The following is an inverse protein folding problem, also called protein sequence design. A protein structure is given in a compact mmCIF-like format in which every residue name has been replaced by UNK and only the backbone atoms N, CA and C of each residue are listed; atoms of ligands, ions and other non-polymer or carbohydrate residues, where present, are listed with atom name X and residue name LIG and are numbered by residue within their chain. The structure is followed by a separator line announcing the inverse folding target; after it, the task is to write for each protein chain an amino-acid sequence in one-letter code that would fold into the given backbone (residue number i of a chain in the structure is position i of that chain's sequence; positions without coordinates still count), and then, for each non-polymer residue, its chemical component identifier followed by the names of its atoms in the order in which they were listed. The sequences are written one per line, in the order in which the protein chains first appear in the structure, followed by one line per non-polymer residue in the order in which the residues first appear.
data_IF_388481159288
#
_entry.id   IF_388481159288
#
_cell.length_a   1.000
_cell.length_b   1.000
_cell.length_c   1.000
_cell.angle_alpha   90.00
_cell.angle_beta   90.00
_cell.angle_gamma   90.00
#
_symmetry.space_group_name_H-M   'P 1'
#
loop_
_entity.id
_entity.type
_entity.pdbx_description
1 polymer ?
#
# COMPACT_ATOMS: atom_id res chain seq x y z
N UNK A 1 -48.35 4.49 79.37
CA UNK A 1 -49.20 3.99 78.33
C UNK A 1 -49.25 4.94 77.34
N UNK A 2 -49.43 4.43 75.73
CA UNK A 2 -49.46 5.36 74.49
C UNK A 2 -48.12 5.75 74.37
N UNK A 3 -47.44 5.64 72.79
CA UNK A 3 -47.66 4.97 72.20
C UNK A 3 -47.94 5.81 71.00
N UNK A 4 -46.47 5.74 69.77
CA UNK A 4 -46.36 6.71 68.79
C UNK A 4 -44.68 6.40 68.30
N UNK A 5 -44.59 5.97 67.17
CA UNK A 5 -43.33 6.00 66.13
C UNK A 5 -43.19 4.84 65.35
N UNK A 6 -43.51 5.08 63.96
CA UNK A 6 -43.29 3.89 62.76
C UNK A 6 -42.11 4.49 62.57
N UNK A 7 -40.89 3.52 61.94
CA UNK A 7 -40.60 3.51 61.03
C UNK A 7 -39.67 2.13 60.60
N UNK A 8 -39.54 1.86 59.58
CA UNK A 8 -38.28 1.30 58.36
C UNK A 8 -37.45 0.26 59.18
N UNK A 9 -37.74 -0.70 58.37
CA UNK A 9 -36.48 -1.99 58.59
C UNK A 9 -35.60 -1.91 57.43
N UNK A 10 -34.62 -2.29 57.61
CA UNK A 10 -33.33 -2.02 57.35
C UNK A 10 -33.36 -2.42 55.67
N UNK A 11 -32.53 -2.19 54.43
CA UNK A 11 -32.40 -2.86 53.33
C UNK A 11 -31.07 -3.16 53.56
N UNK A 12 -30.39 -4.38 53.57
CA UNK A 12 -29.43 -5.00 53.17
C UNK A 12 -28.84 -4.21 51.88
N UNK A 13 -27.50 -3.76 52.51
CA UNK A 13 -26.69 -3.65 51.09
C UNK A 13 -25.92 -5.27 50.69
N UNK A 14 -25.51 -5.21 49.57
CA UNK A 14 -24.59 -6.38 49.23
C UNK A 14 -24.33 -5.76 47.84
N UNK A 15 -23.19 -5.03 48.01
CA UNK A 15 -22.53 -4.83 46.70
C UNK A 15 -21.61 -6.03 45.92
N UNK A 16 -21.85 -6.56 45.23
CA UNK A 16 -20.76 -7.41 44.95
C UNK A 16 -19.43 -6.85 44.18
N UNK A 17 -18.44 -6.60 44.45
CA UNK A 17 -17.23 -5.76 43.24
C UNK A 17 -16.98 -7.44 42.93
N UNK A 18 -17.31 -7.00 41.39
CA UNK A 18 -16.54 -8.16 40.61
C UNK A 18 -15.21 -7.33 40.17
N UNK A 19 -13.97 -7.69 39.77
CA UNK A 19 -12.84 -7.20 39.50
C UNK A 19 -12.53 -7.32 37.78
N UNK A 20 -12.44 -5.98 37.03
CA UNK A 20 -12.47 -5.64 36.16
C UNK A 20 -11.90 -7.02 35.11
N UNK A 21 -12.23 -7.58 34.23
CA UNK A 21 -11.89 -8.59 33.18
C UNK A 21 -10.80 -7.05 32.45
N UNK A 22 -10.03 -7.52 32.61
CA UNK A 22 -8.79 -7.17 31.43
C UNK A 22 -9.53 -7.80 30.19
N UNK A 23 -9.78 -7.23 29.16
CA UNK A 23 -9.71 -7.42 28.07
C UNK A 23 -8.25 -7.37 27.35
N UNK A 24 -8.08 -8.50 27.36
CA UNK A 24 -6.51 -9.18 26.02
C UNK A 24 -7.04 -8.43 24.99
N UNK A 25 -6.42 -6.86 24.53
CA UNK A 25 -6.59 -6.50 23.09
C UNK A 25 -5.37 -7.85 22.60
N UNK A 26 -5.64 -8.53 21.76
CA UNK A 26 -5.24 -9.51 20.79
C UNK A 26 -4.59 -8.26 20.06
N UNK A 27 -2.98 -8.51 20.03
CA UNK A 27 -2.50 -7.82 18.35
C UNK A 27 -2.85 -7.88 17.54
N UNK A 28 -3.59 -7.93 16.36
CA UNK A 28 -3.87 -8.07 14.67
C UNK A 28 -2.66 -8.60 14.76
N UNK A 29 -2.54 -10.46 14.27
CA UNK A 29 -1.39 -10.65 13.71
C UNK A 29 -1.30 -9.90 12.42
N UNK A 30 -0.87 -9.02 11.47
CA UNK A 30 -0.78 -9.16 10.31
C UNK A 30 -0.51 -10.12 9.59
N UNK A 31 -1.84 -10.69 8.43
CA UNK A 31 -1.44 -11.41 8.00
C UNK A 31 -1.40 -11.66 6.43
N UNK A 32 0.22 -10.78 6.13
CA UNK A 32 0.56 -10.38 5.17
C UNK A 32 1.01 -11.55 4.18
N UNK A 33 0.94 -12.05 3.26
CA UNK A 33 1.41 -13.07 2.90
C UNK A 33 1.70 -12.83 1.48
N UNK A 34 3.25 -12.68 2.07
CA UNK A 34 4.15 -12.37 1.06
C UNK A 34 5.12 -13.58 0.08
N UNK A 35 5.46 -13.76 -1.01
CA UNK A 35 6.39 -14.46 -1.39
C UNK A 35 7.20 -13.60 -2.02
N UNK A 36 8.34 -14.28 -1.94
CA UNK A 36 10.04 -14.16 -3.15
C UNK A 36 9.63 -14.80 -3.65
N UNK A 37 9.85 -13.64 -5.20
CA UNK A 37 9.25 -14.82 -6.47
C UNK A 37 11.66 -14.96 -6.83
N UNK A 38 11.48 -16.47 -7.05
CA UNK A 38 13.46 -16.81 -7.88
C UNK A 38 12.99 -16.92 -9.36
N UNK A 39 12.02 -17.09 -9.72
CA UNK A 39 12.04 -17.54 -11.36
C UNK A 39 10.80 -16.77 -11.94
N UNK A 40 10.66 -16.24 -13.22
CA UNK A 40 9.17 -15.39 -13.81
C UNK A 40 9.21 -16.21 -15.38
N UNK A 41 8.19 -16.61 -15.72
CA UNK A 41 7.89 -17.65 -16.72
C UNK A 41 8.41 -16.02 -18.03
N UNK A 42 9.28 -16.26 -19.34
CA UNK A 42 9.87 -15.89 -19.96
C UNK A 42 11.35 -14.99 -19.64
N UNK A 43 11.35 -15.19 -18.57
CA UNK A 43 12.97 -14.77 -18.14
C UNK A 43 13.83 -16.14 -18.22
N UNK A 44 15.16 -16.04 -18.46
CA UNK A 44 16.05 -16.88 -18.85
C UNK A 44 16.90 -17.12 -17.44
N UNK A 45 16.85 -18.43 -16.63
CA UNK A 45 17.55 -18.46 -15.00
C UNK A 45 17.21 -17.54 -14.26
N UNK A 46 17.75 -17.91 -12.76
CA UNK A 46 17.42 -17.15 -11.42
C UNK A 46 17.23 -15.71 -11.97
N UNK A 47 16.12 -14.94 -11.26
CA UNK A 47 16.33 -13.55 -11.08
C UNK A 47 17.51 -13.35 -10.71
N UNK A 48 18.27 -12.10 -11.12
CA UNK A 48 19.44 -11.71 -10.39
C UNK A 48 18.98 -10.56 -9.51
N UNK A 49 18.02 -10.07 -9.02
CA UNK A 49 17.15 -8.97 -8.21
C UNK A 49 16.53 -9.95 -7.23
N UNK A 50 16.84 -9.33 -6.08
CA UNK A 50 15.53 -9.58 -5.38
C UNK A 50 13.70 -8.99 -5.56
N UNK A 51 12.68 -9.90 -5.95
CA UNK A 51 11.34 -9.66 -5.88
C UNK A 51 10.63 -10.57 -5.04
N UNK A 52 9.47 -9.48 -4.47
CA UNK A 52 9.05 -10.01 -3.34
C UNK A 52 7.21 -9.63 -4.08
N UNK A 53 6.16 -10.45 -3.70
CA UNK A 53 5.00 -10.12 -4.33
C UNK A 53 4.12 -10.49 -3.05
N UNK A 54 3.23 -9.57 -2.59
CA UNK A 54 2.31 -10.75 -1.48
C UNK A 54 0.82 -9.20 -1.94
N UNK A 55 -0.02 -9.58 -0.93
CA UNK A 55 -1.29 -9.10 -0.58
C UNK A 55 -0.91 -8.19 0.65
N UNK A 56 -1.57 -7.04 0.87
CA UNK A 56 -1.64 -6.36 2.35
C UNK A 56 -3.46 -6.42 2.63
N UNK A 57 -4.27 -6.44 3.51
CA UNK A 57 -5.27 -6.21 3.54
C UNK A 57 -5.20 -4.87 4.32
N UNK A 58 -6.44 -3.52 3.58
CA UNK A 58 -6.26 -2.31 3.85
C UNK A 58 -8.01 -2.20 4.57
N UNK A 59 -8.68 -3.03 4.30
CA UNK A 59 -9.87 -2.47 4.76
C UNK A 59 -11.13 -3.97 5.07
N UNK A 60 -10.98 -4.46 6.30
CA UNK A 60 -11.10 -5.39 6.49
C UNK A 60 -13.03 -5.72 6.76
N UNK A 61 -13.83 -4.50 6.98
CA UNK A 61 -15.02 -4.54 6.54
C UNK A 61 -15.41 -4.95 5.39
N UNK A 62 -14.80 -5.01 4.05
CA UNK A 62 -15.29 -5.50 2.86
C UNK A 62 -14.27 -6.37 2.85
N UNK A 63 -12.83 -6.81 3.29
CA UNK A 63 -11.87 -7.61 3.06
C UNK A 63 -11.10 -7.46 1.82
N UNK A 64 -10.94 -6.15 1.33
CA UNK A 64 -10.32 -5.46 0.47
C UNK A 64 -8.32 -5.62 0.99
N UNK A 65 -7.94 -6.00 -0.21
CA UNK A 65 -6.52 -6.70 -0.29
C UNK A 65 -5.98 -5.53 -1.42
N UNK A 66 -4.85 -5.25 -1.18
CA UNK A 66 -4.11 -4.39 -2.24
C UNK A 66 -3.13 -5.46 -2.31
N UNK A 67 -2.50 -5.92 -3.83
CA UNK A 67 -1.17 -6.32 -4.17
C UNK A 67 -0.08 -5.41 -4.79
N UNK A 68 1.17 -6.37 -4.22
CA UNK A 68 2.06 -5.16 -4.92
C UNK A 68 3.78 -6.25 -5.21
N UNK A 69 3.82 -5.28 -5.72
CA UNK A 69 5.54 -6.22 -6.37
C UNK A 69 6.51 -5.13 -5.74
N UNK A 70 7.46 -5.49 -5.07
CA UNK A 70 8.71 -5.22 -4.01
C UNK A 70 9.75 -5.48 -5.10
N UNK A 71 10.81 -4.45 -4.75
CA UNK A 71 12.21 -5.00 -5.63
C UNK A 71 13.24 -3.91 -5.31
N UNK A 72 13.65 -4.81 -4.22
CA UNK A 72 15.05 -4.07 -3.55
C UNK A 72 16.16 -3.41 -4.40
N UNK A 73 16.65 -2.54 -3.95
CA UNK A 73 17.75 -1.85 -4.75
C UNK A 73 19.25 -2.56 -4.83
N UNK A 74 19.45 -2.42 -5.68
CA UNK A 74 20.89 -3.60 -6.37
C UNK A 74 22.02 -2.66 -5.57
N UNK A 75 22.24 -1.21 -5.26
CA UNK A 75 23.16 -0.71 -4.01
C UNK A 75 22.79 -0.80 -2.94
N UNK A 76 22.10 -1.71 -2.22
CA UNK A 76 21.58 -2.21 -0.93
C UNK A 76 20.44 -1.15 -0.53
N UNK A 77 19.47 -2.35 0.16
CA UNK A 77 18.23 -2.17 0.42
C UNK A 77 18.46 -1.40 1.55
N UNK A 78 19.19 -1.25 2.32
CA UNK A 78 19.56 -0.12 3.96
C UNK A 78 20.14 1.55 3.60
N UNK A 79 20.78 1.39 2.06
CA UNK A 79 21.30 3.13 1.63
C UNK A 79 20.37 3.61 0.73
N UNK A 80 19.66 2.90 -0.09
CA UNK A 80 18.67 3.69 -0.76
C UNK A 80 17.70 3.91 -0.74
N UNK A 81 17.18 5.05 -1.53
CA UNK A 81 15.63 5.77 -1.22
C UNK A 81 14.63 4.46 -1.53
N UNK A 82 13.67 4.99 -1.27
CA UNK A 82 12.27 3.98 -0.88
C UNK A 82 11.71 4.64 -1.80
N UNK A 83 10.64 3.95 -2.21
CA UNK A 83 10.06 4.56 -3.46
C UNK A 83 8.81 4.29 -3.67
N UNK A 84 7.46 4.90 -3.68
CA UNK A 84 6.17 4.14 -3.96
C UNK A 84 6.48 4.49 -5.00
N UNK A 85 5.04 3.38 -5.87
CA UNK A 85 5.46 3.77 -7.58
C UNK A 85 4.16 3.28 -8.18
N UNK A 86 3.18 4.22 -8.30
CA UNK A 86 1.63 4.14 -8.75
C UNK A 86 1.66 4.61 -10.29
N UNK A 87 0.58 3.36 -10.81
CA UNK A 87 0.11 3.94 -12.39
C UNK A 87 -0.82 4.42 -12.16
N UNK A 88 -1.59 5.44 -13.20
CA UNK A 88 -2.24 6.14 -13.94
C UNK A 88 -2.89 5.36 -14.59
N UNK A 89 -4.34 5.73 -14.92
CA UNK A 89 -5.59 5.53 -15.65
C UNK A 89 -6.47 4.55 -14.65
N UNK A 90 -7.93 4.48 -14.65
CA UNK A 90 -8.49 4.17 -13.93
C UNK A 90 -8.68 2.49 -14.02
N UNK A 91 -8.01 2.04 -12.98
CA UNK A 91 -7.94 0.27 -12.19
C UNK A 91 -6.74 -0.12 -13.00
N UNK A 92 -6.02 0.94 -13.74
CA UNK A 92 -4.71 -0.11 -14.52
C UNK A 92 -4.06 -0.51 -13.22
N UNK A 93 -2.90 -1.61 -14.10
CA UNK A 93 -1.96 -2.56 -13.34
C UNK A 93 -0.45 -1.95 -12.95
N UNK A 94 0.10 -1.75 -12.11
CA UNK A 94 1.14 -0.99 -11.56
C UNK A 94 2.42 -2.08 -12.37
N UNK A 95 1.93 -3.41 -13.23
CA UNK A 95 2.60 -4.05 -13.76
C UNK A 95 2.95 -3.57 -15.49
N UNK A 96 2.44 -2.43 -15.72
CA UNK A 96 3.00 -1.77 -17.02
C UNK A 96 4.26 -1.36 -16.23
N UNK A 97 4.75 -0.43 -15.05
CA UNK A 97 5.39 0.18 -14.39
C UNK A 97 6.62 -0.76 -14.14
N UNK A 98 6.34 -1.95 -13.97
CA UNK A 98 6.94 -2.70 -13.43
C UNK A 98 8.27 -3.42 -14.75
N UNK A 99 7.54 -3.59 -15.82
CA UNK A 99 7.76 -4.39 -17.16
C UNK A 99 8.02 -3.64 -18.33
N UNK A 100 7.16 -2.25 -18.45
CA UNK A 100 7.37 -1.12 -19.55
C UNK A 100 8.20 0.03 -18.97
N UNK A 101 8.18 0.70 -17.78
CA UNK A 101 8.65 1.69 -17.24
C UNK A 101 10.24 1.37 -16.09
N UNK A 102 10.30 1.04 -15.45
CA UNK A 102 10.91 1.81 -14.23
C UNK A 102 11.67 0.38 -13.91
N UNK A 103 10.93 -0.56 -14.13
CA UNK A 103 11.09 -2.13 -13.20
C UNK A 103 12.54 -2.90 -13.60
N UNK A 104 12.40 -3.96 -13.23
CA UNK A 104 14.17 -4.64 -13.32
C UNK A 104 14.43 -4.86 -14.58
N UNK A 105 13.08 -5.55 -15.20
CA UNK A 105 13.03 -6.22 -16.18
C UNK A 105 12.16 -5.49 -17.32
N UNK A 106 12.00 -5.98 -18.68
CA UNK A 106 11.62 -5.67 -19.50
C UNK A 106 11.34 -6.68 -20.56
N UNK A 107 10.14 -6.86 -21.63
CA UNK A 107 9.77 -7.47 -22.19
C UNK A 107 10.15 -7.17 -23.62
N UNK A 108 10.71 -8.52 -24.06
CA UNK A 108 12.12 -8.62 -25.55
C UNK A 108 10.67 -7.66 -26.54
N UNK A 109 11.13 -7.22 -27.37
CA UNK A 109 10.31 -6.53 -27.99
C UNK A 109 10.43 -7.37 -29.74
N UNK A 110 9.57 -8.42 -29.77
CA UNK A 110 9.73 -9.44 -31.07
C UNK A 110 7.61 -9.86 -31.29
N UNK A 111 7.67 -9.90 -32.47
CA UNK A 111 6.03 -10.29 -32.68
C UNK A 111 6.13 -11.40 -32.05
N UNK A 112 4.84 -11.79 -31.72
CA UNK A 112 3.84 -12.46 -30.87
C UNK A 112 4.23 -13.58 -31.77
N UNK A 113 4.23 -14.99 -31.75
CA UNK A 113 4.27 -15.73 -32.02
C UNK A 113 3.58 -17.15 -31.30
N UNK A 114 2.68 -16.64 -30.14
CA UNK A 114 1.92 -17.64 -29.59
C UNK A 114 2.52 -18.19 -28.63
N UNK A 115 4.02 -17.91 -28.01
CA UNK A 115 4.60 -18.53 -27.11
C UNK A 115 4.77 -17.79 -26.03
N UNK A 116 5.24 -18.16 -24.50
CA UNK A 116 5.29 -17.46 -24.10
C UNK A 116 6.46 -16.12 -23.76
N UNK A 117 5.68 -14.49 -23.87
CA UNK A 117 7.01 -13.65 -24.26
C UNK A 117 7.91 -13.58 -23.72
N UNK A 118 9.02 -13.15 -24.11
CA UNK A 118 10.48 -13.08 -23.43
C UNK A 118 10.96 -11.91 -22.68
N UNK A 119 11.40 -12.00 -21.49
CA UNK A 119 11.93 -11.65 -20.60
C UNK A 119 13.47 -11.14 -20.68
N UNK A 120 13.57 -9.69 -20.67
CA UNK A 120 15.31 -9.64 -20.30
C UNK A 120 15.16 -8.78 -19.10
N UNK A 121 16.32 -8.31 -18.63
CA UNK A 121 16.99 -6.99 -17.94
C UNK A 121 16.79 -6.05 -18.56
N UNK A 122 16.10 -4.86 -17.87
CA UNK A 122 16.27 -3.59 -18.43
C UNK A 122 17.37 -2.77 -17.60
N UNK A 123 18.74 -2.41 -18.03
CA UNK A 123 19.58 -1.90 -17.38
C UNK A 123 19.13 -0.32 -16.73
N UNK A 124 18.31 0.20 -17.26
CA UNK A 124 18.08 2.12 -17.38
C UNK A 124 17.11 1.37 -15.77
N UNK A 125 16.71 0.19 -15.32
CA UNK A 125 16.25 0.13 -14.03
C UNK A 125 16.39 1.31 -13.24
N UNK A 126 15.09 1.98 -12.39
CA UNK A 126 15.42 2.72 -10.92
C UNK A 126 15.52 1.92 -9.72
N UNK A 127 14.99 0.81 -10.04
CA UNK A 127 15.36 -0.01 -9.05
C UNK A 127 17.03 -0.61 -8.34
N UNK A 128 18.15 -0.28 -9.64
CA UNK A 128 19.38 0.08 -9.59
C UNK A 128 19.63 1.24 -8.44
N UNK A 129 18.93 2.12 -8.17
CA UNK A 129 19.63 3.08 -7.17
C UNK A 129 18.27 3.62 -6.33
N UNK A 130 17.16 2.57 -5.99
CA UNK A 130 16.20 2.57 -5.50
C UNK A 130 15.23 1.22 -4.59
N UNK A 131 14.89 1.10 -3.56
CA UNK A 131 13.91 0.35 -3.61
C UNK A 131 12.91 0.93 -3.71
N UNK A 132 11.97 0.07 -4.63
CA UNK A 132 10.32 -0.20 -5.46
C UNK A 132 9.83 -0.50 -5.00
N UNK A 133 8.43 -0.02 -4.19
CA UNK A 133 7.27 -0.54 -4.00
C UNK A 133 5.92 -0.33 -5.24
N UNK A 134 5.49 -1.48 -5.86
CA UNK A 134 4.79 -0.88 -6.91
C UNK A 134 3.88 -1.67 -6.41
N UNK A 135 1.95 -0.68 -6.25
CA UNK A 135 1.41 -1.09 -6.25
C UNK A 135 0.25 -1.26 -6.71
N UNK A 136 -0.53 -2.28 -6.71
CA UNK A 136 -2.22 -2.24 -7.92
C UNK A 136 -3.10 -1.86 -7.03
N UNK A 137 -3.35 -0.26 -7.09
CA UNK A 137 -3.93 1.22 -6.81
C UNK A 137 -4.82 1.39 -7.75
N UNK A 138 -6.00 2.07 -7.59
CA UNK A 138 -7.14 1.09 -6.51
C UNK A 138 -7.84 -0.14 -6.50
N UNK A 139 -8.33 -0.51 -5.39
CA UNK A 139 -9.29 -1.65 -5.19
C UNK A 139 -9.51 -2.42 -6.64
N UNK A 140 -9.53 -3.30 -7.29
CA UNK A 140 -9.80 -3.81 -8.83
C UNK A 140 -8.81 -3.76 -9.59
N UNK A 141 -7.70 -2.63 -9.20
CA UNK A 141 -6.74 -2.32 -10.69
C UNK A 141 -5.72 -3.84 -10.62
N UNK A 142 -5.33 -4.36 -11.91
CA UNK A 142 -4.77 -5.96 -11.19
C UNK A 142 -5.14 -6.83 -10.98
N UNK A 143 -4.00 -7.03 -9.56
CA UNK A 143 -4.35 -8.34 -8.61
C UNK A 143 -5.21 -7.87 -7.69
N UNK A 144 -5.09 -6.32 -7.23
CA UNK A 144 -6.55 -6.18 -6.09
C UNK A 144 -7.41 -6.45 -5.99
N UNK A 145 -8.05 -6.94 -4.78
CA UNK A 145 -9.48 -7.05 -4.90
C UNK A 145 -10.19 -6.92 -3.40
N UNK A 146 -11.13 -6.76 -3.38
CA UNK A 146 -12.48 -6.85 -2.71
C UNK A 146 -13.29 -7.84 -2.73
N UNK A 147 -13.83 -8.28 -1.29
CA UNK A 147 -14.38 -9.69 -1.26
C UNK A 147 -15.53 -9.30 -1.27
N UNK A 148 -15.96 -7.99 -1.37
CA UNK A 148 -17.56 -7.20 -0.95
C UNK A 148 -17.59 -6.85 -2.27
N UNK A 149 -18.12 -6.39 -3.10
CA UNK A 149 -18.87 -5.42 -3.77
C UNK A 149 -18.93 -3.69 -3.43
N UNK A 150 -19.03 -3.64 -2.24
CA UNK A 150 -19.01 -2.08 -1.71
C UNK A 150 -17.70 -1.73 -1.65
N UNK A 151 -17.21 -2.15 -1.52
CA UNK A 151 -14.97 -2.47 -1.42
C UNK A 151 -14.63 -1.65 -2.61
N UNK A 152 -15.35 -1.76 -3.66
CA UNK A 152 -14.91 -1.13 -5.03
C UNK A 152 -15.39 -0.08 -5.50
N UNK A 153 -16.36 0.75 -4.59
CA UNK A 153 -16.82 2.01 -4.39
C UNK A 153 -15.74 2.48 -3.80
N UNK A 154 -14.65 3.66 -4.53
CA UNK A 154 -13.54 4.04 -3.98
C UNK A 154 -13.59 5.41 -4.70
N UNK A 155 -12.63 6.09 -3.81
CA UNK A 155 -12.43 7.71 -4.81
C UNK A 155 -11.24 7.62 -3.92
N UNK A 156 -10.35 9.16 -4.30
CA UNK A 156 -9.18 9.12 -4.29
C UNK A 156 -8.71 9.23 -3.04
N UNK A 157 -9.86 9.95 -2.14
CA UNK A 157 -9.95 9.88 -0.12
C UNK A 157 -9.66 8.66 -0.19
N UNK A 158 -10.82 7.83 -0.31
CA UNK A 158 -10.55 6.59 -0.04
C UNK A 158 -9.49 5.45 -0.18
N UNK A 159 -9.38 5.83 -1.41
CA UNK A 159 -8.19 4.91 -2.45
C UNK A 159 -6.67 5.28 -1.00
N UNK A 160 -6.61 7.05 -0.90
CA UNK A 160 -5.21 7.07 -0.29
C UNK A 160 -5.21 6.86 1.06
N UNK A 161 -6.05 6.58 1.79
CA UNK A 161 -5.72 6.21 3.22
C UNK A 161 -5.82 4.37 2.83
N UNK A 162 -6.16 3.81 2.01
CA UNK A 162 -6.29 2.53 1.94
C UNK A 162 -4.60 2.05 1.59
N UNK A 163 -4.37 3.40 1.00
CA UNK A 163 -2.96 2.96 0.35
C UNK A 163 -1.43 3.50 1.55
N UNK A 164 -1.94 4.91 2.51
CA UNK A 164 -1.68 4.65 3.62
C UNK A 164 -1.12 3.45 4.56
N UNK A 165 -2.45 2.90 4.75
CA UNK A 165 -3.22 1.58 5.75
C UNK A 165 -1.58 0.49 4.93
N UNK A 166 -1.90 0.19 3.83
CA UNK A 166 -0.99 -0.92 3.27
C UNK A 166 0.57 0.18 3.47
N UNK A 167 0.77 1.29 3.35
CA UNK A 167 2.65 1.58 4.08
C UNK A 167 2.62 1.10 4.93
N UNK A 168 1.71 1.44 6.33
CA UNK A 168 2.00 1.20 7.72
C UNK A 168 2.02 -0.58 7.82
N UNK A 169 1.32 -1.09 7.53
CA UNK A 169 1.37 -2.23 7.58
C UNK A 169 2.67 -3.06 7.28
N UNK A 170 3.04 -2.69 5.83
CA UNK A 170 3.96 -3.26 5.12
C UNK A 170 5.06 -2.93 5.36
N UNK A 171 5.65 -1.35 6.39
CA UNK A 171 6.84 -1.19 7.20
C UNK A 171 6.84 -1.40 8.29
N UNK A 172 5.83 -2.17 8.88
CA UNK A 172 5.47 -2.99 10.32
C UNK A 172 6.13 -4.25 9.79
N UNK A 173 5.79 -4.83 8.99
CA UNK A 173 6.42 -6.17 8.36
C UNK A 173 8.25 -5.86 8.16
N UNK A 174 8.27 -5.14 7.55
CA UNK A 174 9.79 -4.45 6.74
C UNK A 174 10.78 -3.67 7.70
N UNK A 175 10.65 -3.60 8.85
CA UNK A 175 11.39 -2.40 9.84
C UNK A 175 12.59 -2.09 9.19
N UNK A 176 13.33 -3.06 8.50
CA UNK A 176 14.29 -2.52 7.52
C UNK A 176 15.02 -1.13 6.82
N UNK A 177 13.24 -0.90 6.13
CA UNK A 177 13.34 0.11 5.39
C UNK A 177 12.66 1.47 5.84
N UNK A 178 13.03 1.55 7.48
CA UNK A 178 11.62 2.63 7.88
C UNK A 178 12.58 3.91 7.96
N UNK A 179 14.25 3.39 8.31
CA UNK A 179 14.74 4.56 8.03
C UNK A 179 15.09 5.01 6.55
N UNK A 180 14.75 4.58 5.82
CA UNK A 180 15.33 4.91 4.17
C UNK A 180 14.12 6.22 4.00
N UNK A 181 14.89 7.01 3.59
CA UNK A 181 13.88 8.43 2.33
C UNK A 181 12.57 8.07 2.17
N UNK A 182 11.53 8.02 2.00
CA UNK A 182 10.48 7.82 1.67
C UNK A 182 10.06 8.82 0.23
N UNK A 183 9.69 8.44 -0.39
CA UNK A 183 8.96 9.11 -2.12
C UNK A 183 8.47 8.25 -2.63
N UNK A 184 7.29 9.05 -3.40
CA UNK A 184 5.83 9.02 -4.16
C UNK A 184 6.41 9.25 -5.00
N UNK A 185 5.85 8.77 -6.11
CA UNK A 185 5.67 9.04 -7.62
C UNK A 185 4.60 8.15 -8.49
N UNK A 186 4.35 8.25 -9.73
CA UNK A 186 4.07 7.85 -10.10
C UNK A 186 3.44 7.95 -11.78
N UNK A 187 3.37 7.29 -12.74
CA UNK A 187 2.94 7.90 -14.02
C UNK A 187 1.19 8.30 -14.17
N UNK A 188 1.39 9.05 -15.49
CA UNK A 188 0.45 9.39 -15.79
C UNK A 188 -1.24 10.05 -14.74
N UNK A 189 -2.17 9.64 -14.82
CA UNK A 189 -3.05 9.89 -13.45
C UNK A 189 -3.15 9.37 -12.19
N UNK A 190 -1.85 8.89 -11.92
CA UNK A 190 -1.67 8.28 -10.67
C UNK A 190 -1.03 10.01 -9.71
N UNK A 191 -0.53 10.87 -10.81
CA UNK A 191 0.17 12.14 -10.49
C UNK A 191 -0.96 12.73 -9.48
N UNK A 192 -2.49 13.00 -9.97
CA UNK A 192 -3.22 13.36 -9.44
C UNK A 192 -3.33 12.60 -7.36
N UNK A 193 -3.00 11.05 -7.24
CA UNK A 193 -3.26 10.38 -6.29
C UNK A 193 -2.14 10.94 -5.14
N UNK A 194 -0.63 10.74 -5.62
CA UNK A 194 0.53 11.18 -5.37
C UNK A 194 0.20 12.51 -4.21
N UNK A 195 -0.41 13.40 -4.56
CA UNK A 195 -0.09 14.77 -3.21
C UNK A 195 -1.80 13.97 -2.25
N UNK A 196 -2.95 13.35 -2.68
CA UNK A 196 -3.40 12.81 -1.42
C UNK A 196 -2.62 11.95 -0.79
N UNK A 197 -2.06 11.05 -1.06
CA UNK A 197 -1.28 10.14 -0.07
C UNK A 197 -0.26 10.80 0.72
N UNK A 198 0.53 11.70 -0.21
CA UNK A 198 1.49 12.55 0.50
C UNK A 198 0.95 13.49 2.09
N UNK A 199 -0.51 13.69 1.86
CA UNK A 199 -1.22 14.58 2.97
C UNK A 199 -1.88 13.35 4.04
N UNK A 200 -1.93 12.61 3.45
CA UNK A 200 -2.54 11.01 4.50
C UNK A 200 -1.43 11.15 5.43
N UNK A 201 -0.07 10.52 4.66
CA UNK A 201 1.20 10.16 5.35
C UNK A 201 1.38 11.65 6.15
N UNK A 202 1.57 12.54 6.09
CA UNK A 202 1.61 13.59 6.54
C UNK A 202 0.85 14.35 7.87
N UNK A 203 -0.44 13.65 7.72
CA UNK A 203 -1.90 13.80 8.68
C UNK A 203 -1.36 12.25 9.48
N UNK A 204 -1.30 11.18 9.27
CA UNK A 204 -0.65 10.29 9.75
C UNK A 204 0.63 10.31 11.17
N UNK A 205 1.38 11.54 10.49
CA UNK A 205 2.83 11.46 11.27
C UNK A 205 2.49 12.04 12.40
N UNK A 206 1.49 13.86 12.05
CA UNK A 206 1.23 14.55 12.98
C UNK A 206 0.64 13.74 14.13
N UNK A 207 -0.46 13.40 13.79
CA UNK A 207 -1.32 12.21 14.49
C UNK A 207 -0.52 11.21 15.41
N UNK A 208 0.76 10.78 15.12
CA UNK A 208 1.15 9.67 15.92
C UNK A 208 1.73 8.97 15.91
N UNK A 209 1.01 8.49 14.16
CA UNK A 209 0.46 6.94 13.73
C UNK A 209 1.77 5.91 13.59
N UNK A 210 1.85 5.07 13.92
CA UNK A 210 3.42 4.44 13.76
C UNK A 210 2.91 3.65 12.52
N UNK A 211 4.24 3.32 12.09
CA UNK A 211 5.34 3.51 12.21
C UNK A 211 5.29 4.96 11.61
N UNK A 212 6.59 5.62 11.96
CA UNK A 212 6.66 6.75 11.57
C UNK A 212 7.55 7.05 10.37
N UNK A 213 6.61 7.50 9.15
CA UNK A 213 7.35 6.82 7.55
C UNK A 213 8.10 8.27 7.25
N UNK A 214 9.10 8.17 6.91
CA UNK A 214 10.42 9.22 6.72
C UNK A 214 10.04 9.87 5.13
N UNK A 215 9.21 10.69 5.15
CA UNK A 215 8.85 10.91 3.75
C UNK A 215 9.77 12.38 3.84
N UNK A 216 10.06 12.31 2.34
CA UNK A 216 10.51 13.46 2.01
C UNK A 216 10.30 14.01 0.28
N UNK A 217 9.05 14.86 0.55
CA UNK A 217 8.06 14.93 -0.42
C UNK A 217 9.01 15.36 -1.75
N UNK A 218 9.17 14.32 -2.83
CA UNK A 218 9.46 14.45 -3.92
C UNK A 218 8.40 13.98 -5.00
N UNK A 219 7.63 14.55 -6.12
CA UNK A 219 6.07 13.91 -7.12
C UNK A 219 7.06 14.01 -8.52
N UNK A 220 7.23 12.92 -8.43
CA UNK A 220 7.64 12.37 -10.29
C UNK A 220 6.24 11.53 -11.03
N UNK A 221 6.54 12.23 -11.94
CA UNK A 221 4.74 12.23 -12.60
C UNK A 221 5.52 11.74 -14.12
N UNK A 222 5.59 10.79 -14.72
CA UNK A 222 5.57 10.73 -16.04
C UNK A 222 4.82 10.48 -16.75
N UNK A 223 4.51 11.47 -17.68
CA UNK A 223 3.34 11.91 -18.23
C UNK A 223 3.98 11.69 -19.78
N UNK A 224 3.50 10.33 -20.24
CA UNK A 224 2.65 10.25 -21.08
C UNK A 224 2.11 11.32 -22.15
N UNK A 225 2.32 12.26 -22.53
CA UNK A 225 1.35 13.38 -23.42
C UNK A 225 -0.15 13.37 -22.53
N UNK A 226 -0.07 14.64 -21.97
CA UNK A 226 -1.56 15.42 -21.55
C UNK A 226 -1.01 16.59 -22.53
N UNK A 227 -1.23 16.49 -23.89
CA UNK A 227 -0.78 17.64 -24.68
C UNK A 227 -1.84 17.52 -25.93
N UNK A 228 -3.00 17.43 -25.90
CA UNK A 228 -4.00 17.35 -27.30
C UNK A 228 -5.52 17.93 -26.45
N UNK A 229 -5.86 17.96 -25.44
CA UNK A 229 -7.50 18.10 -24.95
C UNK A 229 -7.13 19.31 -23.76
N UNK A 230 -6.78 20.53 -23.58
CA UNK A 230 -6.97 21.73 -22.72
C UNK A 230 -6.96 23.27 -23.60
N UNK A 231 -7.06 23.29 -24.85
CA UNK A 231 -6.46 24.40 -25.18
C UNK A 231 -7.34 25.10 -26.11
N UNK A 232 -9.01 24.17 -25.80
CA UNK A 232 -10.26 24.76 -26.63
C UNK A 232 -11.43 24.92 -25.79
N UNK A 233 -11.09 25.83 -24.87
CA UNK A 233 -12.38 25.99 -24.66
C UNK A 233 -11.85 27.51 -23.87
N UNK A 234 -11.53 28.75 -24.34
CA UNK A 234 -11.86 30.22 -23.76
C UNK A 234 -11.62 30.76 -24.47
N UNK A 235 -12.78 31.31 -25.46
CA UNK A 235 -13.36 31.94 -26.36
C UNK A 235 -14.46 32.44 -26.45
#
# INVERSE_FOLDING_TARGET
MNGRGRLLLCLFLSAALTPPRQLAVAGAASSSSSKVVTSLPGFQGRLPFHLETGYVEVDEENGTELFYYFVESEVGGDKAPFLLWLTGGDRCSVLSGLALEIGPFQFVAEPYNGTIPRLQINPYSWTKVANVLFVDTPVGAGFSFSRRPQGYDVGEVSTSLQLHELLIKWFTDHPEFLANPLYIGGDSLAGQLVPFIAQQISEGIEAGRNPILNLKVTIIILAKEFAYTSIYRMS
#
